data_IF_059975214929
#
_entry.id   IF_059975214929
#
_cell.length_a   1.000
_cell.length_b   1.000
_cell.length_c   1.000
_cell.angle_alpha   90.00
_cell.angle_beta   90.00
_cell.angle_gamma   90.00
#
_symmetry.space_group_name_H-M   'P 1'
#
loop_
_entity.id
_entity.type
_entity.pdbx_description
1 polymer ?
#
# COMPACT_ATOMS: atom_id res chain seq x y z
N UNK A 1 36.88 30.66 17.71
CA UNK A 1 35.15 31.53 17.84
C UNK A 1 34.49 30.91 16.87
N UNK A 2 33.52 29.80 16.51
CA UNK A 2 32.27 29.83 17.30
C UNK A 2 31.33 30.92 16.96
N UNK A 3 30.18 30.35 16.34
CA UNK A 3 28.94 30.87 16.40
C UNK A 3 27.94 29.70 15.75
N UNK A 4 27.69 29.04 16.90
CA UNK A 4 26.43 28.07 16.62
C UNK A 4 25.29 29.27 16.81
N UNK A 5 24.31 29.08 16.00
CA UNK A 5 22.77 29.35 15.72
C UNK A 5 22.12 27.98 15.26
N UNK A 6 21.15 27.38 16.08
CA UNK A 6 20.14 26.80 15.90
C UNK A 6 19.66 26.08 14.79
N UNK A 7 19.76 24.72 14.48
CA UNK A 7 19.13 23.99 14.13
C UNK A 7 18.04 23.51 15.02
N UNK A 8 17.10 24.18 15.86
CA UNK A 8 15.92 23.74 16.04
C UNK A 8 14.59 24.04 15.87
N UNK A 9 13.66 22.97 15.63
CA UNK A 9 11.99 22.94 15.40
C UNK A 9 11.96 22.40 13.51
N UNK A 10 12.49 21.47 13.56
CA UNK A 10 11.66 20.63 12.24
C UNK A 10 12.04 18.90 12.60
N UNK A 11 12.80 18.51 13.52
CA UNK A 11 12.92 16.71 13.35
C UNK A 11 12.54 16.06 14.33
N UNK A 12 11.38 16.08 14.66
CA UNK A 12 10.85 15.37 15.43
C UNK A 12 10.08 14.17 15.43
N UNK A 13 9.78 13.94 14.00
CA UNK A 13 8.93 12.46 13.29
C UNK A 13 9.43 11.53 12.82
N UNK A 14 11.04 11.78 12.28
CA UNK A 14 11.32 10.79 11.28
C UNK A 14 13.06 10.36 11.51
N UNK A 15 13.35 10.05 12.50
CA UNK A 15 14.64 9.54 12.53
C UNK A 15 15.32 8.82 13.29
N UNK A 16 14.62 7.30 13.38
CA UNK A 16 15.25 6.31 13.55
C UNK A 16 15.63 5.37 12.41
N UNK A 17 17.36 5.39 11.97
CA UNK A 17 17.82 5.38 10.77
C UNK A 17 17.59 4.11 10.54
N UNK A 18 17.03 3.00 11.49
CA UNK A 18 16.87 1.62 11.38
C UNK A 18 16.09 1.31 10.57
N UNK A 19 14.48 2.28 10.79
CA UNK A 19 13.63 1.67 10.51
C UNK A 19 13.20 1.67 8.96
N UNK A 20 13.83 3.07 8.39
CA UNK A 20 14.16 3.83 7.11
C UNK A 20 14.19 2.53 6.04
N UNK A 21 15.29 1.82 7.14
CA UNK A 21 16.09 0.75 6.07
C UNK A 21 15.40 -0.16 5.51
N UNK A 22 14.16 -0.78 5.75
CA UNK A 22 13.31 -1.91 5.27
C UNK A 22 11.81 -1.17 4.88
N UNK A 23 11.72 -0.33 5.41
CA UNK A 23 10.17 0.96 5.35
C UNK A 23 9.41 0.17 3.94
N UNK A 24 8.30 -0.38 3.72
CA UNK A 24 8.34 -0.43 2.41
C UNK A 24 8.22 1.61 1.99
N UNK A 25 7.31 2.00 2.28
CA UNK A 25 7.36 3.65 1.71
C UNK A 25 8.51 4.10 1.60
N UNK A 26 9.33 3.71 2.24
CA UNK A 26 10.74 4.51 1.87
C UNK A 26 11.51 4.24 1.02
N UNK A 27 11.54 3.21 0.49
CA UNK A 27 12.28 2.14 -0.25
C UNK A 27 11.53 2.28 -1.99
N UNK A 28 10.82 3.33 -2.08
CA UNK A 28 10.11 2.89 -3.55
C UNK A 28 11.13 3.72 -4.11
N UNK A 29 11.26 2.90 -5.47
CA UNK A 29 12.75 3.90 -6.23
C UNK A 29 12.55 4.21 -7.47
N UNK A 30 12.11 5.16 -8.01
CA UNK A 30 12.00 5.84 -9.66
C UNK A 30 12.60 4.52 -10.30
N UNK A 31 12.09 4.75 -11.93
CA UNK A 31 13.01 4.49 -13.09
C UNK A 31 13.49 2.89 -12.83
N UNK A 32 12.61 1.90 -11.87
CA UNK A 32 12.48 0.46 -12.20
C UNK A 32 11.23 0.33 -12.26
N UNK A 33 10.59 -0.49 -12.72
CA UNK A 33 9.33 -1.47 -13.12
C UNK A 33 9.01 -1.95 -11.95
N UNK A 34 8.32 -2.07 -11.22
CA UNK A 34 7.89 -2.68 -10.61
C UNK A 34 6.43 -3.43 -10.72
N UNK A 35 5.82 -4.92 -10.01
CA UNK A 35 5.29 -5.48 -10.14
C UNK A 35 3.38 -5.06 -10.49
N UNK A 36 2.57 -5.67 -10.66
CA UNK A 36 1.51 -5.08 -10.19
C UNK A 36 1.17 -5.12 -8.96
N UNK A 37 0.64 -3.57 -8.08
CA UNK A 37 0.44 -4.23 -6.97
C UNK A 37 -1.25 -3.70 -6.56
N UNK A 38 -2.17 -4.88 -6.02
CA UNK A 38 -2.79 -4.40 -5.07
C UNK A 38 -3.03 -4.59 -3.43
N UNK A 39 -3.04 -3.14 -3.23
CA UNK A 39 -2.87 -2.69 -1.62
C UNK A 39 -4.69 -2.96 -1.36
N UNK A 40 -4.93 -3.30 0.22
CA UNK A 40 -6.41 -3.70 0.19
C UNK A 40 -6.60 -2.61 1.65
N UNK A 41 -7.73 -2.31 2.28
CA UNK A 41 -7.55 -1.38 3.23
C UNK A 41 -9.00 -1.94 3.72
N UNK A 42 -9.61 -0.94 5.10
CA UNK A 42 -10.90 -0.53 5.20
C UNK A 42 -10.83 0.77 5.83
N UNK A 43 -12.02 1.19 5.27
CA UNK A 43 -11.97 2.97 5.57
C UNK A 43 -12.18 3.08 7.12
N UNK A 44 -12.40 2.15 8.07
CA UNK A 44 -12.85 2.53 9.87
C UNK A 44 -11.70 1.52 10.22
N UNK A 45 -10.49 0.97 10.10
CA UNK A 45 -9.27 0.24 10.83
C UNK A 45 -8.82 1.45 11.57
N UNK A 46 -9.30 1.55 13.23
CA UNK A 46 -8.86 1.94 13.70
C UNK A 46 -7.49 1.24 14.43
N UNK A 47 -6.97 0.20 14.33
CA UNK A 47 -5.93 -0.86 14.67
C UNK A 47 -4.72 -0.70 13.19
N UNK A 48 -4.82 -0.45 12.30
CA UNK A 48 -4.06 0.00 11.10
C UNK A 48 -4.16 0.92 10.38
N UNK A 49 -4.43 2.21 10.43
CA UNK A 49 -4.77 3.31 9.97
C UNK A 49 -4.51 3.32 8.36
N UNK A 50 -5.89 4.18 7.80
CA UNK A 50 -5.91 3.32 5.83
C UNK A 50 -4.85 4.83 5.41
N UNK A 51 -4.16 5.28 6.13
CA UNK A 51 -3.11 5.84 5.61
C UNK A 51 -1.65 5.44 4.95
N UNK A 52 -1.24 4.02 5.87
CA UNK A 52 -0.55 3.65 5.74
C UNK A 52 -0.68 3.00 3.89
N UNK A 53 -1.56 2.50 3.32
CA UNK A 53 -1.65 2.21 2.24
C UNK A 53 -1.82 3.45 0.62
N UNK A 54 -2.66 4.46 1.60
CA UNK A 54 -2.54 5.70 0.47
C UNK A 54 -1.51 6.25 0.16
N UNK A 55 -0.75 6.13 1.53
CA UNK A 55 0.45 6.92 0.96
C UNK A 55 1.41 6.23 0.06
N UNK A 56 1.28 4.84 0.51
CA UNK A 56 2.80 3.84 -0.58
C UNK A 56 2.27 3.94 -1.86
N UNK A 57 0.46 3.89 -2.12
CA UNK A 57 0.16 3.86 -3.76
C UNK A 57 -0.03 4.81 -4.24
N UNK A 58 0.05 6.16 -3.86
CA UNK A 58 0.34 7.06 -4.46
C UNK A 58 1.67 7.37 -4.50
N UNK A 59 2.63 7.11 -3.89
CA UNK A 59 4.32 7.31 -4.05
C UNK A 59 4.57 6.28 -5.11
N UNK A 60 4.06 4.77 -5.47
CA UNK A 60 4.40 3.93 -6.58
C UNK A 60 3.75 4.89 -7.22
N UNK A 61 2.37 5.29 -7.66
CA UNK A 61 1.60 5.77 -8.55
C UNK A 61 3.03 6.90 -9.64
N UNK A 62 3.18 8.02 -8.44
CA UNK A 62 3.94 9.17 -8.73
C UNK A 62 5.73 8.68 -9.15
N UNK A 63 6.11 7.52 -8.56
CA UNK A 63 7.64 7.14 -9.20
C UNK A 63 7.79 6.71 -10.29
N UNK A 64 6.91 6.56 -11.17
CA UNK A 64 7.53 6.57 -12.71
C UNK A 64 8.27 5.35 -13.10
N UNK A 65 7.24 4.08 -12.62
CA UNK A 65 8.12 2.56 -12.24
C UNK A 65 7.42 1.76 -13.19
N UNK A 66 6.84 1.97 -14.10
CA UNK A 66 6.17 1.25 -15.71
C UNK A 66 5.11 1.40 -15.49
N UNK A 67 4.18 0.56 -16.43
CA UNK A 67 2.65 0.53 -16.87
C UNK A 67 1.90 -0.02 -16.01
N UNK A 68 2.52 -0.84 -15.10
CA UNK A 68 1.46 -2.11 -14.21
C UNK A 68 1.36 -1.55 -13.21
N UNK A 69 -0.34 -1.81 -12.93
CA UNK A 69 -1.26 -0.85 -11.94
C UNK A 69 -0.72 -1.40 -10.53
N UNK A 70 -0.92 0.04 -9.94
CA UNK A 70 -0.71 0.20 -8.55
C UNK A 70 -2.15 0.46 -8.14
N UNK A 71 -2.66 0.16 -7.37
CA UNK A 71 -4.62 0.27 -6.75
C UNK A 71 -4.34 0.09 -4.89
N UNK A 72 -5.21 0.76 -4.86
CA UNK A 72 -5.73 0.74 -3.65
C UNK A 72 -7.39 0.35 -3.40
N UNK A 73 -7.67 -0.72 -2.59
CA UNK A 73 -9.29 -0.96 -2.68
C UNK A 73 -9.29 -1.05 -1.50
N UNK A 74 -10.28 0.00 -1.68
CA UNK A 74 -10.80 0.61 0.47
C UNK A 74 -12.26 -0.71 0.64
N UNK A 75 -12.05 -1.15 1.64
CA UNK A 75 -13.66 -1.61 1.90
C UNK A 75 -14.26 -0.65 2.81
N UNK A 76 -15.59 -0.30 2.26
CA UNK A 76 -16.78 0.84 3.15
C UNK A 76 -16.90 0.21 3.65
N UNK A 77 -17.38 0.76 4.91
CA UNK A 77 -18.39 -0.28 6.26
C UNK A 77 -17.74 -0.88 6.85
N UNK A 78 -16.55 -1.30 6.58
CA UNK A 78 -15.48 -2.44 7.64
C UNK A 78 -14.71 -1.98 8.68
N UNK A 79 -14.80 -3.11 9.77
CA UNK A 79 -12.92 -2.84 10.23
C UNK A 79 -11.99 -3.85 10.40
N UNK A 80 -11.57 -3.71 11.24
CA UNK A 80 -10.15 -4.88 10.99
C UNK A 80 -10.19 -5.86 10.57
N UNK A 81 -11.12 -6.67 9.96
CA UNK A 81 -11.81 -8.11 9.70
C UNK A 81 -12.75 -8.82 10.59
N UNK A 82 -12.58 -8.77 12.14
CA UNK A 82 -13.23 -9.21 12.73
C UNK A 82 -15.12 -8.88 12.19
N UNK A 83 -15.75 -9.51 12.49
CA UNK A 83 -17.56 -9.45 11.90
C UNK A 83 -17.77 -9.24 10.67
N UNK A 84 -16.85 -9.28 9.61
CA UNK A 84 -16.44 -9.21 7.88
C UNK A 84 -18.07 -9.57 7.71
N UNK A 85 -18.95 -9.06 7.00
CA UNK A 85 -20.19 -9.92 5.94
C UNK A 85 -19.72 -10.33 5.02
N UNK A 86 -20.21 -11.77 4.59
CA UNK A 86 -19.60 -13.16 3.83
C UNK A 86 -19.66 -12.64 2.57
N UNK A 87 -20.60 -11.60 2.20
CA UNK A 87 -21.07 -10.62 0.87
C UNK A 87 -19.63 -10.44 0.76
N UNK A 88 -18.88 -9.41 1.62
CA UNK A 88 -17.62 -8.58 1.41
C UNK A 88 -16.81 -9.24 1.25
N UNK A 89 -16.82 -10.36 2.19
CA UNK A 89 -15.18 -11.64 2.09
C UNK A 89 -15.46 -12.35 1.01
N UNK A 90 -16.53 -12.53 -0.11
CA UNK A 90 -16.13 -13.27 -1.35
C UNK A 90 -16.16 -12.18 -2.54
N UNK A 91 -16.31 -11.09 -2.38
CA UNK A 91 -16.46 -9.71 -3.05
C UNK A 91 -14.96 -9.59 -2.98
N UNK A 92 -14.30 -9.25 -2.30
CA UNK A 92 -12.64 -9.35 -1.72
C UNK A 92 -11.71 -10.11 -2.52
N UNK A 93 -12.01 -11.81 -1.81
CA UNK A 93 -11.23 -12.83 -2.19
C UNK A 93 -11.69 -12.56 -4.33
N UNK A 94 -12.89 -12.35 -5.10
CA UNK A 94 -13.00 -12.07 -6.18
C UNK A 94 -11.84 -11.29 -6.71
N UNK A 95 -12.33 -10.55 -6.02
CA UNK A 95 -11.41 -9.24 -6.77
C UNK A 95 -9.93 -9.41 -6.81
N UNK A 96 -9.02 -9.79 -4.91
CA UNK A 96 -7.72 -10.12 -5.49
C UNK A 96 -7.60 -11.46 -6.15
N UNK A 97 -8.33 -12.29 -6.62
CA UNK A 97 -7.83 -13.62 -7.71
C UNK A 97 -7.81 -13.01 -9.08
N UNK A 98 -8.79 -12.70 -8.78
CA UNK A 98 -8.83 -11.87 -10.02
C UNK A 98 -8.10 -10.91 -11.00
N UNK A 99 -7.27 -10.20 -10.05
CA UNK A 99 -6.42 -9.35 -10.34
C UNK A 99 -4.90 -10.11 -10.24
N UNK A 100 -4.84 -11.00 -9.77
CA UNK A 100 -3.58 -11.57 -9.39
C UNK A 100 -3.57 -12.87 -10.41
N UNK A 101 -4.52 -13.30 -11.13
CA UNK A 101 -4.50 -14.41 -11.79
C UNK A 101 -4.39 -13.49 -13.34
N UNK A 102 -4.81 -12.10 -13.90
CA UNK A 102 -4.93 -11.33 -14.78
C UNK A 102 -2.94 -10.72 -14.77
N UNK A 103 -2.77 -10.51 -13.69
CA UNK A 103 -1.26 -9.51 -13.66
C UNK A 103 -0.39 -10.95 -13.69
N UNK A 104 -0.57 -12.10 -13.21
CA UNK A 104 0.36 -13.45 -13.30
C UNK A 104 0.32 -13.86 -14.66
N UNK A 105 -0.73 -13.71 -15.65
CA UNK A 105 -0.67 -14.39 -16.66
C UNK A 105 -0.99 -15.70 -16.53
N UNK A 106 -2.04 -16.10 -15.72
CA UNK A 106 -2.51 -17.24 -14.88
C UNK A 106 -3.66 -17.63 -15.53
N UNK A 107 -3.44 -19.15 -17.01
CA UNK A 107 -4.89 -19.02 -18.01
C UNK A 107 -5.84 -19.67 -17.16
N UNK A 108 -7.03 -18.63 -16.66
CA UNK A 108 -8.08 -19.29 -15.77
C UNK A 108 -9.01 -20.82 -16.87
N UNK A 109 -9.01 -21.44 -16.85
CA UNK A 109 -9.98 -22.47 -17.56
C UNK A 109 -11.65 -22.04 -16.90
N UNK A 110 -12.67 -22.18 -17.72
CA UNK A 110 -13.72 -22.05 -17.28
C UNK A 110 -14.37 -23.53 -16.05
N UNK A 111 -14.66 -23.31 -15.23
CA UNK A 111 -15.17 -24.49 -14.67
C UNK A 111 -16.70 -25.01 -14.70
N UNK A 112 -16.72 -26.28 -15.89
CA UNK A 112 -18.18 -26.53 -16.26
C UNK A 112 -18.63 -26.99 -15.54
#
# INVERSE_FOLDING_TARGET
>A
MRALLTRGLLRVCCRRIGDAAYSAYHNIRSGKPYPSILATTVDTDDRVVPGHPFKHVATLQAAGIGPRPHLVRIEMRAGHGLGKPTDKSIKETADMWAFTAHWSGLNVKPVN
#
